data_IF_934955863521
#
_entry.id   IF_934955863521
#
_cell.length_a   1.000
_cell.length_b   1.000
_cell.length_c   1.000
_cell.angle_alpha   90.00
_cell.angle_beta   90.00
_cell.angle_gamma   90.00
#
_symmetry.space_group_name_H-M   'P 1'
#
loop_
_entity.id
_entity.type
_entity.pdbx_description
1 polymer ?
#
# COMPACT_ATOMS: atom_id res chain seq x y z
N UNK A 1 61.89 -13.37 11.10
CA UNK A 1 61.23 -13.65 12.52
C UNK A 1 59.72 -13.27 12.49
N UNK A 2 58.75 -13.62 13.01
CA UNK A 2 57.34 -12.99 13.36
C UNK A 2 56.92 -12.99 11.95
N UNK A 3 56.38 -14.01 11.01
CA UNK A 3 54.97 -14.76 10.65
C UNK A 3 53.75 -14.34 11.74
N UNK A 4 53.11 -13.48 11.39
CA UNK A 4 51.63 -13.18 11.62
C UNK A 4 50.44 -13.74 11.16
N UNK A 5 49.59 -14.99 11.97
CA UNK A 5 48.55 -16.17 11.36
C UNK A 5 47.54 -15.18 11.63
N UNK A 6 46.58 -15.49 10.40
CA UNK A 6 45.04 -14.92 10.65
C UNK A 6 44.40 -15.93 11.45
N UNK A 7 43.91 -15.59 12.71
CA UNK A 7 42.98 -16.07 13.63
C UNK A 7 41.74 -15.23 13.12
N UNK A 8 40.84 -16.69 12.37
CA UNK A 8 39.55 -16.38 11.96
C UNK A 8 38.32 -15.87 13.50
N UNK A 9 37.41 -15.08 13.41
CA UNK A 9 36.56 -14.44 14.17
C UNK A 9 34.98 -15.56 14.01
N UNK A 10 34.84 -16.70 14.56
CA UNK A 10 34.09 -17.91 14.53
C UNK A 10 32.60 -16.58 14.85
N UNK A 11 31.74 -15.97 14.32
CA UNK A 11 30.44 -15.57 14.90
C UNK A 11 29.73 -16.76 15.32
N UNK A 12 29.64 -17.06 16.52
CA UNK A 12 29.21 -18.29 17.36
C UNK A 12 27.14 -17.63 16.59
N UNK A 13 26.65 -18.61 16.45
CA UNK A 13 25.07 -18.69 16.79
C UNK A 13 24.54 -18.44 17.57
N UNK A 14 24.11 -17.27 18.06
CA UNK A 14 23.05 -17.65 19.47
C UNK A 14 22.04 -18.55 19.04
N UNK A 15 21.70 -19.38 20.13
CA UNK A 15 20.91 -20.18 20.49
C UNK A 15 20.14 -19.61 21.13
N UNK A 16 18.54 -19.27 20.35
CA UNK A 16 17.37 -18.59 20.98
C UNK A 16 16.49 -19.63 20.86
N UNK A 17 16.55 -20.31 22.47
CA UNK A 17 15.87 -21.07 22.66
C UNK A 17 13.73 -20.44 22.60
N UNK A 18 12.94 -21.35 22.48
CA UNK A 18 11.90 -20.64 22.14
C UNK A 18 11.31 -20.44 23.43
N UNK A 19 10.74 -19.52 23.59
CA UNK A 19 10.09 -18.82 24.92
C UNK A 19 8.88 -19.60 24.87
N UNK A 20 8.34 -20.11 25.79
CA UNK A 20 6.77 -20.56 26.40
C UNK A 20 5.62 -19.56 26.10
N UNK A 21 5.16 -20.62 24.91
CA UNK A 21 4.02 -19.24 24.28
C UNK A 21 2.67 -19.42 25.87
N UNK A 22 2.79 -18.33 25.72
CA UNK A 22 1.60 -17.80 26.93
C UNK A 22 0.01 -18.52 26.59
N UNK A 23 -0.20 -19.15 27.64
CA UNK A 23 -1.73 -19.93 27.19
C UNK A 23 -2.48 -18.23 26.74
N UNK A 24 -3.57 -18.47 25.43
CA UNK A 24 -4.51 -17.59 25.24
C UNK A 24 -5.41 -17.44 26.77
N UNK A 25 -5.70 -16.47 27.33
CA UNK A 25 -6.90 -15.50 28.38
C UNK A 25 -7.83 -15.78 27.41
N UNK A 26 -8.98 -16.87 28.05
CA UNK A 26 -10.41 -16.65 27.50
C UNK A 26 -10.87 -14.92 27.81
N UNK A 27 -10.64 -14.25 26.93
CA UNK A 27 -11.50 -12.83 26.86
C UNK A 27 -13.18 -13.05 26.17
N UNK A 28 -13.53 -12.80 27.61
CA UNK A 28 -14.94 -12.48 27.61
C UNK A 28 -15.65 -11.47 26.84
N UNK A 29 -16.07 -12.28 25.59
CA UNK A 29 -16.82 -11.74 24.72
C UNK A 29 -17.82 -10.92 25.06
N UNK A 30 -17.92 -9.48 25.44
CA UNK A 30 -19.17 -9.25 25.85
C UNK A 30 -20.33 -9.00 24.80
N UNK A 31 -21.53 -8.75 24.92
CA UNK A 31 -22.53 -8.92 23.56
C UNK A 31 -22.43 -7.23 23.42
N UNK A 32 -21.62 -7.43 22.12
CA UNK A 32 -21.38 -6.54 21.36
C UNK A 32 -22.95 -5.69 20.84
N UNK A 33 -23.45 -4.52 21.09
CA UNK A 33 -24.19 -3.15 20.37
C UNK A 33 -24.17 -3.69 18.86
N UNK A 34 -25.10 -4.07 18.31
CA UNK A 34 -24.83 -4.16 16.68
C UNK A 34 -24.17 -2.96 16.18
N UNK A 35 -23.28 -3.34 14.97
CA UNK A 35 -22.36 -1.88 15.28
C UNK A 35 -23.64 -0.67 13.80
N UNK A 36 -23.06 -0.02 14.49
CA UNK A 36 -24.30 1.38 13.47
C UNK A 36 -23.26 2.57 12.96
N UNK A 37 -23.28 2.17 11.53
CA UNK A 37 -22.45 3.28 10.84
C UNK A 37 -22.65 5.03 11.56
N UNK A 38 -21.30 5.46 11.03
CA UNK A 38 -21.46 6.81 11.38
C UNK A 38 -22.23 7.52 10.74
N UNK A 39 -23.32 8.55 11.64
CA UNK A 39 -24.54 9.42 10.70
C UNK A 39 -24.02 10.78 10.73
N UNK A 40 -23.16 11.51 11.93
CA UNK A 40 -22.76 13.03 11.86
C UNK A 40 -22.08 13.13 10.41
N UNK A 41 -22.20 14.03 9.70
CA UNK A 41 -21.76 14.66 8.33
C UNK A 41 -20.54 15.10 8.82
N UNK A 42 -20.31 15.77 9.49
CA UNK A 42 -18.43 15.98 10.36
C UNK A 42 -17.19 15.04 10.36
N UNK A 43 -17.96 13.92 11.13
CA UNK A 43 -17.15 12.55 11.17
C UNK A 43 -16.99 11.62 10.22
N UNK A 44 -18.42 11.46 8.91
CA UNK A 44 -18.50 10.73 7.48
C UNK A 44 -17.46 11.05 7.29
N UNK A 45 -16.68 10.38 6.72
CA UNK A 45 -15.48 10.70 5.25
C UNK A 45 -15.92 9.55 3.95
N UNK A 46 -15.98 10.67 2.77
CA UNK A 46 -15.92 10.20 1.50
C UNK A 46 -14.25 10.46 0.39
N UNK A 47 -14.37 9.76 -0.46
CA UNK A 47 -13.61 10.24 -1.00
C UNK A 47 -13.82 10.89 -2.13
N UNK A 48 -13.21 12.09 -2.81
CA UNK A 48 -13.61 12.84 -3.36
C UNK A 48 -12.19 13.01 -4.80
N UNK A 49 -11.08 12.49 -4.53
CA UNK A 49 -10.34 12.35 -5.48
C UNK A 49 -9.20 11.36 -5.24
N UNK A 50 -8.55 11.17 -6.14
CA UNK A 50 -7.58 9.72 -6.13
C UNK A 50 -6.66 10.23 -7.39
N UNK A 51 -5.34 9.63 -7.11
CA UNK A 51 -4.28 9.81 -7.83
C UNK A 51 -3.01 8.68 -7.69
N UNK A 52 -2.06 8.23 -9.21
CA UNK A 52 -1.90 7.31 -9.03
C UNK A 52 -0.71 7.48 -9.63
N UNK A 53 0.68 7.09 -9.40
CA UNK A 53 1.69 6.86 -10.29
C UNK A 53 2.28 5.30 -10.45
N UNK A 54 2.05 3.87 -11.10
CA UNK A 54 2.02 3.34 -11.47
C UNK A 54 2.89 2.46 -13.11
N UNK A 55 3.58 1.57 -12.67
CA UNK A 55 3.77 0.80 -13.71
C UNK A 55 2.87 0.99 -15.17
N UNK A 56 1.65 1.10 -14.76
CA UNK A 56 0.84 1.55 -16.12
C UNK A 56 0.49 2.86 -16.60
N UNK A 57 1.36 3.76 -15.83
CA UNK A 57 1.50 5.26 -16.07
C UNK A 57 0.96 5.99 -14.66
N UNK A 58 0.37 7.32 -14.80
CA UNK A 58 -0.16 8.25 -13.60
C UNK A 58 -1.65 8.60 -13.87
N UNK A 59 -1.99 7.93 -15.06
CA UNK A 59 -3.60 8.18 -15.39
C UNK A 59 -4.74 7.15 -14.63
N UNK A 60 -5.62 7.73 -13.50
CA UNK A 60 -6.54 6.17 -12.77
C UNK A 60 -7.42 5.78 -13.42
N UNK A 61 -7.41 6.26 -14.70
CA UNK A 61 -8.39 5.57 -15.51
C UNK A 61 -7.37 4.20 -16.35
N UNK A 62 -6.49 4.59 -17.04
CA UNK A 62 -5.47 4.04 -17.85
C UNK A 62 -5.05 2.87 -16.96
N UNK A 63 -4.85 2.88 -15.77
CA UNK A 63 -4.22 2.81 -14.52
C UNK A 63 -5.32 0.65 -14.37
N UNK A 64 -6.75 1.62 -13.95
CA UNK A 64 -7.33 0.50 -14.16
C UNK A 64 -7.78 -0.40 -15.40
N UNK A 65 -7.93 0.26 -16.59
CA UNK A 65 -7.93 -0.40 -17.71
C UNK A 65 -7.27 -1.47 -18.03
N UNK A 66 -5.89 -1.32 -17.67
CA UNK A 66 -4.85 -1.89 -17.69
C UNK A 66 -5.22 -3.03 -16.69
N UNK A 67 -5.24 -2.83 -15.35
CA UNK A 67 -6.14 -4.11 -14.42
C UNK A 67 -7.13 -4.45 -15.25
N UNK A 68 -8.40 -4.07 -15.44
CA UNK A 68 -9.06 -4.82 -16.17
C UNK A 68 -8.68 -5.74 -17.19
N UNK A 69 -7.72 -5.55 -18.20
CA UNK A 69 -7.18 -6.48 -19.00
C UNK A 69 -6.16 -7.44 -18.84
N UNK A 70 -5.68 -7.51 -17.61
CA UNK A 70 -5.08 -8.66 -16.98
C UNK A 70 -3.76 -8.67 -17.43
N UNK A 71 -2.91 -7.23 -17.54
CA UNK A 71 -1.64 -7.08 -18.27
C UNK A 71 -1.06 -7.10 -16.88
N UNK A 72 0.38 -7.57 -17.76
CA UNK A 72 1.64 -7.83 -16.21
C UNK A 72 2.42 -6.66 -16.86
N UNK A 73 2.44 -6.20 -15.37
CA UNK A 73 3.78 -4.97 -15.32
C UNK A 73 5.58 -5.41 -15.02
N UNK A 74 5.18 -6.99 -14.58
CA UNK A 74 6.47 -7.17 -14.29
C UNK A 74 7.45 -7.50 -15.39
N UNK A 75 8.40 -7.23 -15.73
CA UNK A 75 9.65 -7.01 -16.53
C UNK A 75 11.22 -7.69 -16.10
N UNK A 76 12.21 -7.61 -16.55
CA UNK A 76 13.20 -7.04 -16.25
C UNK A 76 14.06 -6.32 -15.96
N UNK A 77 14.51 -5.77 -15.02
CA UNK A 77 15.54 -4.63 -14.61
C UNK A 77 16.25 -3.87 -15.52
N UNK A 78 16.08 -3.07 -15.75
CA UNK A 78 17.02 -2.26 -16.89
C UNK A 78 17.41 -0.72 -16.29
N UNK A 79 17.27 -0.27 -14.84
CA UNK A 79 17.76 0.95 -14.24
C UNK A 79 18.97 0.67 -13.23
N UNK A 80 19.42 -0.45 -13.26
CA UNK A 80 20.69 -1.06 -13.23
C UNK A 80 21.18 -2.62 -13.62
N UNK A 81 22.55 -2.74 -13.43
CA UNK A 81 23.15 -4.58 -13.90
C UNK A 81 22.20 -4.76 -12.78
N UNK A 82 21.41 -6.08 -12.98
CA UNK A 82 20.59 -7.36 -11.83
C UNK A 82 21.93 -8.47 -12.11
N UNK A 83 22.99 -8.74 -13.06
CA UNK A 83 23.19 -10.08 -13.30
C UNK A 83 23.80 -10.79 -11.65
N UNK A 84 24.17 -10.15 -10.59
CA UNK A 84 24.59 -10.16 -9.61
C UNK A 84 23.27 -11.00 -9.07
N UNK A 85 22.36 -10.17 -8.92
CA UNK A 85 20.69 -10.98 -8.17
C UNK A 85 20.26 -11.43 -8.03
N UNK A 86 19.96 -12.45 -7.73
CA UNK A 86 19.11 -13.72 -7.43
C UNK A 86 17.08 -13.68 -8.21
N UNK A 87 16.95 -12.24 -8.21
CA UNK A 87 15.70 -12.04 -8.91
C UNK A 87 16.44 -10.91 -9.94
N UNK A 88 15.95 -10.77 -10.88
CA UNK A 88 16.47 -9.77 -11.82
C UNK A 88 15.55 -8.35 -13.13
N UNK A 89 13.84 -9.10 -12.09
CA UNK A 89 13.11 -8.42 -12.88
C UNK A 89 11.98 -7.70 -11.75
N UNK A 90 11.18 -6.97 -11.95
CA UNK A 90 10.55 -6.36 -11.27
C UNK A 90 9.10 -5.88 -11.81
N UNK A 91 8.28 -4.81 -11.51
CA UNK A 91 7.32 -4.22 -11.95
C UNK A 91 8.01 -2.73 -11.85
N UNK A 92 8.44 -2.43 -12.65
CA UNK A 92 9.41 -1.37 -12.73
C UNK A 92 8.45 -0.55 -13.67
N UNK A 93 8.13 1.06 -13.07
CA UNK A 93 7.71 2.47 -13.86
C UNK A 93 9.70 2.64 -15.18
N UNK A 94 8.81 2.75 -16.16
CA UNK A 94 9.07 3.33 -16.78
C UNK A 94 8.61 4.13 -17.97
N UNK A 95 9.73 5.63 -18.20
CA UNK A 95 8.93 6.67 -18.88
C UNK A 95 8.20 7.38 -18.20
N UNK A 96 8.40 7.88 -16.99
CA UNK A 96 7.99 8.40 -15.52
C UNK A 96 8.39 9.98 -15.83
N UNK A 97 7.44 11.00 -16.29
CA UNK A 97 7.37 12.17 -16.05
C UNK A 97 6.65 12.88 -15.03
N UNK A 98 7.57 13.86 -14.15
CA UNK A 98 7.29 15.23 -13.51
C UNK A 98 6.82 16.07 -14.56
N UNK A 99 6.84 16.43 -15.61
CA UNK A 99 6.52 17.58 -16.27
C UNK A 99 5.14 18.04 -16.21
N UNK A 100 5.31 19.64 -15.15
CA UNK A 100 4.03 20.31 -15.24
C UNK A 100 3.22 19.92 -14.01
N UNK A 101 3.78 18.76 -13.28
CA UNK A 101 3.97 18.65 -12.18
C UNK A 101 5.19 19.33 -10.82
N UNK A 102 6.35 19.10 -10.81
CA UNK A 102 7.16 19.39 -10.19
C UNK A 102 7.81 20.38 -10.94
N UNK A 103 8.55 21.41 -10.48
CA UNK A 103 9.41 22.45 -10.61
C UNK A 103 10.71 21.40 -11.49
N UNK A 104 11.39 21.79 -12.23
CA UNK A 104 12.65 21.30 -12.93
C UNK A 104 13.77 21.36 -11.98
N UNK A 105 14.18 22.36 -11.37
CA UNK A 105 15.20 21.93 -10.12
C UNK A 105 15.04 21.06 -8.67
N UNK A 106 13.79 21.52 -8.11
CA UNK A 106 13.10 20.54 -7.40
C UNK A 106 13.85 18.88 -7.85
N UNK A 107 12.76 18.56 -9.05
CA UNK A 107 12.53 17.06 -9.63
C UNK A 107 14.17 16.75 -9.42
N UNK A 108 15.33 17.33 -9.93
CA UNK A 108 16.54 16.58 -9.84
C UNK A 108 16.84 16.46 -8.97
N UNK A 109 16.71 16.69 -7.67
CA UNK A 109 17.07 16.60 -6.34
C UNK A 109 16.89 15.18 -5.07
N UNK A 110 15.25 14.77 -6.07
CA UNK A 110 13.99 14.37 -5.10
C UNK A 110 14.38 12.61 -5.62
N UNK A 111 14.26 11.85 -4.55
CA UNK A 111 14.17 10.27 -4.67
C UNK A 111 12.81 10.49 -5.68
N UNK A 112 13.23 9.06 -6.14
CA UNK A 112 11.81 8.60 -7.05
C UNK A 112 10.39 8.56 -6.11
N UNK A 113 10.53 8.26 -4.85
CA UNK A 113 9.96 7.79 -4.32
C UNK A 113 9.10 8.89 -3.77
N UNK A 114 10.00 10.28 -3.54
CA UNK A 114 9.23 11.10 -3.50
C UNK A 114 8.42 12.56 -4.50
N UNK A 115 9.15 12.11 -5.86
CA UNK A 115 8.81 12.68 -7.17
C UNK A 115 7.15 11.80 -7.60
N UNK A 116 7.25 10.63 -7.39
CA UNK A 116 5.86 10.13 -6.82
C UNK A 116 4.78 10.30 -6.46
N UNK A 117 5.19 10.47 -4.91
CA UNK A 117 4.23 10.97 -4.01
C UNK A 117 3.26 12.56 -4.65
N UNK A 118 4.13 13.41 -4.87
CA UNK A 118 4.07 14.86 -5.56
C UNK A 118 2.66 14.58 -6.68
N UNK A 119 3.46 13.73 -7.65
CA UNK A 119 2.99 13.68 -8.82
C UNK A 119 1.00 12.94 -8.44
N UNK A 120 1.17 11.96 -7.63
CA UNK A 120 0.06 11.49 -7.39
C UNK A 120 -0.76 12.42 -6.53
N UNK A 121 0.07 12.90 -5.66
CA UNK A 121 -1.01 14.05 -4.65
C UNK A 121 -1.81 14.76 -5.36
N UNK A 122 -1.11 15.88 -6.44
CA UNK A 122 -1.52 16.64 -7.59
C UNK A 122 -2.88 16.02 -8.34
N UNK A 123 -2.79 14.49 -9.34
CA UNK A 123 -3.39 14.29 -9.69
C UNK A 123 -4.41 13.74 -9.00
N UNK A 124 -4.58 13.47 -7.59
CA UNK A 124 -5.60 13.25 -6.52
C UNK A 124 -6.41 14.60 -6.26
N UNK A 125 -6.18 15.85 -6.31
CA UNK A 125 -6.19 16.79 -6.18
C UNK A 125 -7.11 17.38 -6.95
N UNK A 126 -6.52 17.46 -8.40
CA UNK A 126 -7.11 17.77 -10.10
C UNK A 126 -8.62 16.58 -9.88
N UNK A 127 -7.92 15.41 -10.00
CA UNK A 127 -9.35 14.49 -9.40
C UNK A 127 -10.71 14.87 -8.81
N UNK A 128 -10.20 15.61 -6.96
CA UNK A 128 -11.38 16.07 -6.49
C UNK A 128 -12.05 17.32 -6.94
N UNK A 129 -11.23 17.68 -8.21
CA UNK A 129 -11.90 19.48 -8.61
C UNK A 129 -10.98 20.46 -7.67
N UNK A 130 -10.29 20.16 -7.27
CA UNK A 130 -8.95 20.99 -6.55
C UNK A 130 -7.68 20.95 -7.21
N UNK A 131 -7.89 21.29 -8.27
CA UNK A 131 -6.77 21.31 -9.03
C UNK A 131 -5.94 22.78 -8.35
N UNK A 132 -4.47 22.70 -9.12
CA UNK A 132 -3.95 23.96 -7.99
C UNK A 132 -4.26 25.26 -9.04
N UNK A 133 -4.59 26.09 -8.27
CA UNK A 133 -4.96 27.62 -9.02
C UNK A 133 -6.29 27.73 -9.59
N UNK A 134 -7.15 26.20 -9.03
CA UNK A 134 -8.93 26.82 -9.51
C UNK A 134 -8.98 27.59 -7.60
N UNK A 135 -10.45 27.93 -8.67
CA UNK A 135 -10.89 28.72 -7.17
C UNK A 135 -11.68 28.04 -5.82
N UNK A 136 -11.39 26.71 -6.70
CA UNK A 136 -11.95 25.91 -5.16
C UNK A 136 -10.98 25.54 -4.19
N UNK A 137 -9.36 25.39 -4.83
CA UNK A 137 -8.76 25.09 -3.74
C UNK A 137 -8.22 26.78 -3.05
N UNK A 138 -8.15 27.49 -4.13
CA UNK A 138 -8.38 29.33 -3.27
C UNK A 138 -8.88 29.25 -1.74
N UNK A 139 -10.12 28.41 -1.80
CA UNK A 139 -11.15 28.26 -0.61
C UNK A 139 -11.11 27.48 0.67
N UNK A 140 -10.18 26.70 0.23
CA UNK A 140 -9.39 25.60 1.22
C UNK A 140 -8.85 26.25 2.28
N UNK A 141 -9.81 25.65 3.75
CA UNK A 141 -9.10 26.40 4.81
C UNK A 141 -7.67 25.22 4.88
N UNK A 142 -6.81 26.07 4.88
CA UNK A 142 -5.30 25.29 4.65
C UNK A 142 -5.12 24.90 6.03
N UNK A 143 -5.27 25.28 7.28
CA UNK A 143 -5.04 24.81 8.66
C UNK A 143 -6.29 23.45 8.95
N UNK A 144 -7.26 23.24 8.11
CA UNK A 144 -7.95 21.80 8.44
C UNK A 144 -7.72 20.95 7.37
N UNK A 145 -6.52 21.33 6.37
CA UNK A 145 -5.99 20.35 5.41
C UNK A 145 -4.78 19.97 5.59
N UNK A 146 -4.77 18.46 5.60
CA UNK A 146 -3.57 17.59 6.17
C UNK A 146 -2.92 16.68 4.80
N UNK A 147 -1.95 15.57 5.25
CA UNK A 147 -1.13 15.12 4.52
C UNK A 147 -0.51 13.79 5.46
N UNK A 148 -1.04 12.53 5.18
CA UNK A 148 -0.48 11.81 5.77
C UNK A 148 -0.02 10.49 4.64
N UNK A 149 1.00 10.92 3.87
CA UNK A 149 1.50 9.77 3.02
C UNK A 149 2.99 9.49 3.56
N UNK A 150 2.39 7.89 3.04
CA UNK A 150 3.60 7.25 3.66
C UNK A 150 4.47 6.46 2.69
N UNK A 151 5.71 5.94 3.53
CA UNK A 151 6.34 5.42 2.89
C UNK A 151 6.88 3.93 3.35
N UNK A 152 7.57 2.91 2.97
CA UNK A 152 7.94 1.63 3.89
C UNK A 152 9.31 2.00 3.72
N UNK A 153 10.07 2.39 3.08
CA UNK A 153 11.43 2.05 3.47
C UNK A 153 12.28 3.78 3.06
N UNK A 154 11.38 4.67 2.48
CA UNK A 154 11.64 6.29 2.21
C UNK A 154 12.93 6.09 0.91
N UNK A 155 13.57 7.28 0.88
CA UNK A 155 14.52 7.84 -0.43
C UNK A 155 15.54 6.59 -0.07
N UNK A 156 15.33 5.25 -0.81
CA UNK A 156 16.47 4.22 -0.15
C UNK A 156 17.44 4.69 -1.96
N UNK A 157 17.46 5.01 -2.57
CA UNK A 157 18.63 5.74 -3.53
C UNK A 157 19.17 6.96 -2.92
N UNK A 158 18.95 7.86 -2.64
CA UNK A 158 19.18 9.18 -1.79
C UNK A 158 20.20 8.44 -0.73
N UNK A 159 19.82 7.69 -0.27
CA UNK A 159 20.64 7.03 1.17
C UNK A 159 21.53 5.97 0.75
N UNK A 160 21.31 5.17 -0.36
CA UNK A 160 22.49 4.43 -0.61
C UNK A 160 23.67 5.81 -1.62
N UNK A 161 23.10 6.51 -2.02
CA UNK A 161 24.24 7.19 -2.84
C UNK A 161 25.01 8.02 -1.79
N UNK A 162 24.64 8.69 -0.65
CA UNK A 162 25.23 9.12 0.36
C UNK A 162 26.00 8.30 1.25
N UNK A 163 25.94 6.99 1.24
CA UNK A 163 26.48 6.32 1.80
C UNK A 163 27.94 5.82 0.61
N UNK A 164 27.47 5.93 -0.59
CA UNK A 164 28.53 5.16 -1.12
C UNK A 164 29.47 6.75 -1.51
N UNK A 165 29.07 7.94 -1.43
CA UNK A 165 29.47 9.29 -1.02
C UNK A 165 30.92 9.03 -0.08
N UNK A 166 29.96 8.60 0.96
CA UNK A 166 30.92 8.87 2.19
C UNK A 166 31.94 7.97 2.16
N UNK A 167 31.98 6.55 1.90
CA UNK A 167 33.00 5.86 2.05
C UNK A 167 33.44 5.81 1.06
N UNK A 168 33.31 6.35 -0.13
CA UNK A 168 34.66 6.65 -1.27
C UNK A 168 34.92 7.78 -1.95
N UNK A 169 34.80 8.72 -0.79
CA UNK A 169 34.94 10.42 -1.14
C UNK A 169 35.31 11.34 0.10
N UNK A 170 34.63 10.50 1.12
CA UNK A 170 34.39 11.07 2.69
C UNK A 170 33.82 12.18 2.88
N UNK A 171 33.65 12.25 3.90
CA UNK A 171 32.59 13.18 4.56
C UNK A 171 32.22 14.32 3.88
N UNK A 172 32.94 15.15 3.84
CA UNK A 172 32.89 16.07 2.92
C UNK A 172 32.07 16.38 1.50
N UNK A 173 31.98 15.40 1.05
CA UNK A 173 31.58 14.55 -0.29
C UNK A 173 30.02 14.55 -0.16
N UNK A 174 29.28 14.65 0.95
CA UNK A 174 27.88 13.64 1.29
C UNK A 174 27.22 14.74 0.70
N UNK A 175 25.80 14.86 -0.08
CA UNK A 175 25.05 15.55 0.16
C UNK A 175 24.39 16.14 1.30
N UNK A 176 24.11 17.29 1.61
CA UNK A 176 23.21 17.89 2.77
C UNK A 176 21.87 17.48 2.91
N UNK A 177 21.27 16.90 1.65
CA UNK A 177 19.85 16.48 1.41
C UNK A 177 19.75 14.84 1.25
N UNK A 178 20.89 14.24 1.50
CA UNK A 178 20.92 12.94 2.23
C UNK A 178 19.75 12.21 2.91
N UNK A 179 20.27 12.91 4.28
CA UNK A 179 19.10 12.20 5.17
C UNK A 179 17.84 12.76 4.89
N UNK A 180 17.55 14.34 4.66
CA UNK A 180 15.91 14.92 4.58
C UNK A 180 15.62 13.72 3.09
N UNK A 181 16.28 13.73 2.28
CA UNK A 181 15.73 12.79 1.26
C UNK A 181 15.67 11.50 1.68
N UNK A 182 16.04 10.67 2.19
CA UNK A 182 16.25 9.54 2.84
C UNK A 182 15.17 8.78 3.55
N UNK A 183 14.39 9.80 5.00
CA UNK A 183 13.36 9.42 5.45
C UNK A 183 12.09 9.46 5.19
N UNK A 184 11.30 8.18 6.00
CA UNK A 184 9.77 7.98 4.83
C UNK A 184 9.05 8.83 5.20
N UNK A 185 9.43 9.34 5.96
CA UNK A 185 8.20 10.79 6.30
C UNK A 185 8.38 12.20 4.43
N UNK A 186 9.51 12.12 4.39
CA UNK A 186 9.31 13.11 3.31
C UNK A 186 8.68 12.85 2.21
N UNK A 187 8.14 12.24 1.81
CA UNK A 187 7.14 12.10 1.35
C UNK A 187 5.66 12.55 1.07
N UNK A 188 5.65 12.89 2.91
CA UNK A 188 4.39 13.55 3.63
C UNK A 188 4.49 15.35 3.34
N UNK A 189 6.01 15.03 3.30
CA UNK A 189 6.24 16.56 3.96
C UNK A 189 6.06 17.29 2.47
N UNK A 190 6.98 17.13 1.73
CA UNK A 190 7.17 17.28 0.28
C UNK A 190 5.80 17.93 0.19
N UNK A 191 4.87 16.76 0.26
CA UNK A 191 3.32 17.05 -0.64
C UNK A 191 2.65 18.00 0.32
N UNK A 192 3.00 18.76 1.45
CA UNK A 192 2.41 19.73 2.42
C UNK A 192 3.26 20.84 1.80
N UNK A 193 4.57 21.08 1.53
CA UNK A 193 5.12 21.93 1.10
C UNK A 193 5.29 22.63 -0.08
N UNK A 194 4.84 21.61 -1.22
CA UNK A 194 4.41 22.13 -2.20
C UNK A 194 3.47 23.07 -2.51
N UNK A 195 3.98 24.24 -3.08
CA UNK A 195 3.38 25.49 -3.44
C UNK A 195 1.93 25.69 -3.46
N UNK A 196 1.80 25.05 -4.73
CA UNK A 196 0.53 25.24 -5.02
C UNK A 196 -0.59 24.52 -4.14
N UNK A 197 0.09 23.62 -2.71
CA UNK A 197 -0.99 22.97 -2.04
C UNK A 197 -1.00 23.59 -0.84
N UNK A 198 0.44 23.74 -0.25
CA UNK A 198 0.85 24.54 1.41
C UNK A 198 -0.04 24.19 2.37
N UNK A 199 -0.73 22.93 2.15
CA UNK A 199 -1.44 22.69 3.58
C UNK A 199 -1.07 22.50 4.94
N UNK A 200 -1.48 22.92 6.23
CA UNK A 200 -1.26 23.64 7.52
C UNK A 200 -1.30 22.87 8.35
N UNK A 201 -2.42 21.71 7.95
CA UNK A 201 -2.87 20.81 8.90
C UNK A 201 -2.25 19.51 9.10
N UNK A 202 -2.86 18.45 10.03
CA UNK A 202 -1.93 17.37 10.12
C UNK A 202 -1.22 16.48 9.21
N UNK A 203 0.57 16.63 9.48
CA UNK A 203 1.34 16.42 8.39
C UNK A 203 2.40 15.23 9.28
N UNK A 204 2.47 14.03 8.79
CA UNK A 204 3.42 12.84 9.45
C UNK A 204 3.10 11.66 8.18
N UNK A 205 3.70 10.86 8.45
CA UNK A 205 4.15 9.54 7.87
C UNK A 205 3.62 8.43 8.40
N UNK A 206 3.33 7.30 8.50
CA UNK A 206 3.29 6.00 8.97
C UNK A 206 4.57 5.44 8.02
N UNK A 207 4.89 4.53 8.45
CA UNK A 207 6.19 2.90 7.83
C UNK A 207 5.62 2.03 9.01
N UNK A 208 5.08 1.25 8.29
CA UNK A 208 4.31 -0.12 8.56
C UNK A 208 4.51 -1.20 7.48
N UNK A 209 5.73 -1.26 6.92
CA UNK A 209 6.42 -1.68 5.49
C UNK A 209 4.95 -2.02 4.41
N UNK A 210 4.73 -3.02 3.90
CA UNK A 210 4.05 -3.63 2.84
C UNK A 210 2.57 -2.97 3.29
N UNK A 211 2.09 -2.42 5.00
CA UNK A 211 0.77 -2.39 5.18
C UNK A 211 0.80 -0.53 5.30
N UNK A 212 2.08 0.84 4.71
CA UNK A 212 2.01 1.93 5.09
C UNK A 212 0.58 2.24 4.46
N UNK A 213 0.52 2.38 3.47
CA UNK A 213 -0.26 3.19 2.43
C UNK A 213 -1.99 2.70 3.06
N UNK A 214 -2.21 1.60 3.54
CA UNK A 214 -3.75 1.13 4.53
C UNK A 214 -3.39 2.00 5.64
N UNK A 215 -2.52 2.22 6.39
CA UNK A 215 -2.40 3.14 7.76
C UNK A 215 -2.61 4.29 7.50
N UNK A 216 -1.74 4.96 6.55
CA UNK A 216 -2.31 6.25 6.19
C UNK A 216 -3.46 6.43 5.99
N UNK A 217 -4.48 6.07 5.08
CA UNK A 217 -5.71 6.26 5.09
C UNK A 217 -6.52 6.15 6.37
N UNK A 218 -6.25 5.04 6.93
CA UNK A 218 -7.14 4.61 8.17
C UNK A 218 -6.36 6.05 9.32
N UNK A 219 -5.13 6.57 9.01
CA UNK A 219 -5.09 7.69 10.02
C UNK A 219 -5.09 8.63 9.85
N UNK A 220 -5.53 9.00 8.46
CA UNK A 220 -6.20 10.23 8.07
C UNK A 220 -7.73 10.34 8.01
N UNK A 221 -8.09 9.61 8.14
CA UNK A 221 -10.08 9.10 8.01
C UNK A 221 -10.07 10.05 9.95
N UNK A 222 -9.23 9.55 10.32
CA UNK A 222 -8.74 9.43 12.13
C UNK A 222 -8.86 11.03 12.25
N UNK A 223 -8.32 11.83 11.54
CA UNK A 223 -8.02 13.33 11.86
C UNK A 223 -9.36 14.12 11.29
N UNK A 224 -10.04 13.41 10.09
CA UNK A 224 -11.26 13.95 10.13
C UNK A 224 -12.44 13.69 10.97
N UNK A 225 -12.33 12.74 11.21
CA UNK A 225 -13.45 11.88 12.81
C UNK A 225 -13.50 12.85 13.89
N UNK A 226 -11.99 13.00 14.34
CA UNK A 226 -11.89 13.83 15.47
C UNK A 226 -12.17 15.17 15.31
N UNK A 227 -12.03 15.76 14.38
CA UNK A 227 -12.70 16.88 13.92
C UNK A 227 -11.10 18.06 13.40
N UNK A 228 -10.14 17.45 13.65
CA UNK A 228 -8.75 18.35 13.27
C UNK A 228 -7.97 18.46 12.11
N UNK A 229 -9.53 17.89 11.34
CA UNK A 229 -9.00 18.52 9.38
C UNK A 229 -10.78 18.16 8.97
N UNK A 230 -10.38 18.82 7.76
CA UNK A 230 -11.52 18.70 6.91
C UNK A 230 -11.10 17.87 5.69
N UNK A 231 -9.76 18.40 5.54
CA UNK A 231 -9.12 17.50 3.89
C UNK A 231 -8.00 16.89 4.52
N UNK A 232 -7.77 15.70 3.92
CA UNK A 232 -6.94 15.14 3.93
C UNK A 232 -6.36 14.31 2.94
N UNK A 233 -5.04 14.52 2.55
CA UNK A 233 -4.35 13.65 1.23
C UNK A 233 -3.56 12.34 2.28
N UNK A 234 -4.12 11.34 1.46
CA UNK A 234 -3.75 10.09 2.28
C UNK A 234 -3.12 8.62 1.56
N UNK A 235 -2.43 8.37 1.76
CA UNK A 235 -2.06 6.68 0.95
C UNK A 235 -0.51 6.24 1.05
N UNK A 236 0.44 6.23 0.07
CA UNK A 236 1.90 5.72 0.17
C UNK A 236 2.58 6.22 -1.14
N UNK A 237 3.24 6.14 -1.29
CA UNK A 237 4.70 6.20 -2.23
C UNK A 237 6.06 5.27 -1.83
N UNK A 238 6.56 4.50 -2.97
CA UNK A 238 7.80 3.91 -2.93
C UNK A 238 8.28 3.51 -4.32
N UNK A 239 9.68 3.70 -4.00
CA UNK A 239 10.75 3.72 -5.12
C UNK A 239 11.85 2.63 -4.95
N UNK A 240 11.55 1.04 -4.51
CA UNK A 240 12.32 0.55 -3.62
C UNK A 240 13.32 -0.29 -5.18
N UNK A 241 12.97 -0.65 -6.19
CA UNK A 241 13.51 -0.85 -7.32
C UNK A 241 15.12 -0.52 -7.50
N UNK A 242 16.01 -0.42 -6.63
CA UNK A 242 17.23 0.03 -6.26
C UNK A 242 18.12 -1.48 -5.73
N UNK A 243 19.43 -1.64 -6.12
CA UNK A 243 19.98 -2.33 -5.78
C UNK A 243 20.84 -2.66 -4.29
N UNK A 244 20.62 -1.56 -3.31
CA UNK A 244 20.35 -2.15 -1.90
C UNK A 244 19.45 -2.53 -1.41
N UNK A 245 17.91 -2.57 -2.03
CA UNK A 245 16.85 -2.75 -1.50
C UNK A 245 16.65 -4.13 -1.73
N UNK A 246 16.52 -4.42 -3.42
CA UNK A 246 17.04 -5.79 -4.05
C UNK A 246 17.87 -6.76 -3.87
N UNK A 247 18.86 -6.66 -3.14
CA UNK A 247 19.59 -7.14 -2.46
C UNK A 247 19.15 -7.75 -1.35
N UNK A 248 18.90 -6.72 -0.21
CA UNK A 248 18.14 -7.21 1.02
C UNK A 248 17.09 -8.17 1.26
N UNK A 249 15.82 -7.30 0.03
CA UNK A 249 14.49 -8.71 0.30
C UNK A 249 15.17 -9.93 -0.83
N UNK A 250 16.00 -9.84 -1.55
CA UNK A 250 16.68 -11.01 -2.07
C UNK A 250 17.29 -11.98 -0.91
N UNK A 251 18.30 -11.42 -0.07
CA UNK A 251 18.54 -12.13 1.15
C UNK A 251 17.80 -12.97 2.15
N UNK A 252 16.72 -11.89 2.56
CA UNK A 252 15.25 -12.92 3.22
C UNK A 252 14.91 -13.68 2.34
N UNK A 253 15.48 -13.88 1.23
CA UNK A 253 14.45 -15.70 0.16
C UNK A 253 12.87 -14.53 0.33
N UNK A 254 12.34 -13.46 -0.26
CA UNK A 254 11.16 -12.71 0.09
C UNK A 254 11.08 -12.59 -1.91
N UNK A 255 11.31 -12.68 -2.63
CA UNK A 255 11.49 -12.32 -3.90
C UNK A 255 11.71 -13.76 -4.67
N UNK A 256 10.09 -13.50 -5.02
CA UNK A 256 10.69 -14.74 -6.94
C UNK A 256 11.95 -14.99 -7.40
N UNK A 257 11.93 -16.15 -8.04
CA UNK A 257 13.25 -16.22 -8.70
C UNK A 257 13.22 -16.73 -9.91
N UNK A 258 12.22 -16.46 -10.70
CA UNK A 258 11.31 -17.29 -12.05
C UNK A 258 11.99 -16.16 -12.68
N UNK A 259 13.53 -15.68 -13.10
CA UNK A 259 14.16 -14.87 -13.93
C UNK A 259 13.52 -15.70 -15.55
N UNK A 260 13.28 -16.42 -15.66
CA UNK A 260 13.05 -16.55 -17.05
C UNK A 260 11.74 -16.45 -17.44
N UNK A 261 11.17 -16.23 -16.87
CA UNK A 261 9.52 -15.84 -16.92
C UNK A 261 8.76 -14.80 -15.97
N UNK A 262 9.66 -13.41 -16.12
CA UNK A 262 8.71 -12.51 -15.24
C UNK A 262 7.46 -11.73 -15.40
N UNK A 263 6.68 -12.52 -16.40
CA UNK A 263 5.21 -11.95 -16.93
C UNK A 263 4.83 -12.23 -15.72
N UNK A 264 5.12 -13.75 -15.95
CA UNK A 264 3.98 -15.02 -14.69
C UNK A 264 4.70 -15.03 -13.84
N UNK A 265 5.20 -14.23 -13.12
CA UNK A 265 6.04 -14.18 -11.76
C UNK A 265 5.09 -14.10 -10.47
N UNK A 266 4.56 -13.18 -10.61
CA UNK A 266 3.81 -12.90 -9.43
C UNK A 266 2.37 -13.57 -10.08
N UNK A 267 1.74 -14.77 -9.16
CA UNK A 267 1.01 -15.44 -8.71
C UNK A 267 0.00 -15.82 -7.96
N UNK A 268 -0.69 -15.21 -6.93
CA UNK A 268 -0.77 -14.83 -5.97
C UNK A 268 -1.95 -16.09 -5.98
N UNK A 269 -2.03 -16.93 -5.41
CA UNK A 269 -2.87 -18.20 -4.49
C UNK A 269 -2.57 -19.36 -5.84
N UNK A 270 -1.47 -19.59 -6.53
CA UNK A 270 -1.10 -20.22 -7.84
C UNK A 270 -0.15 -21.09 -6.72
N UNK A 271 -0.11 -22.64 -7.28
CA UNK A 271 0.48 -23.61 -6.14
C UNK A 271 2.13 -23.68 -6.33
N UNK A 272 2.29 -23.16 -7.67
CA UNK A 272 4.06 -22.98 -7.68
C UNK A 272 4.56 -21.04 -7.63
N UNK A 273 3.94 -20.58 -6.99
CA UNK A 273 4.10 -19.19 -6.23
C UNK A 273 5.17 -19.55 -5.64
N UNK A 274 6.35 -18.95 -5.49
CA UNK A 274 7.84 -18.92 -4.85
C UNK A 274 8.54 -17.25 -4.38
N UNK A 275 7.97 -16.51 -4.51
CA UNK A 275 7.67 -15.09 -3.41
C UNK A 275 7.27 -14.13 -4.52
N UNK A 276 7.08 -12.93 -3.54
CA UNK A 276 6.48 -11.50 -4.28
C UNK A 276 7.64 -11.44 -5.69
N UNK A 277 6.97 -10.31 -6.57
CA UNK A 277 7.46 -9.86 -7.56
C UNK A 277 7.58 -7.89 -6.83
N UNK A 278 8.93 -7.45 -6.59
CA UNK A 278 8.89 -6.14 -6.31
C UNK A 278 8.59 -5.12 -7.17
N UNK A 279 7.77 -3.88 -6.52
CA UNK A 279 7.29 -3.26 -7.27
C UNK A 279 7.06 -1.50 -7.32
N UNK A 280 6.89 -0.69 -7.74
CA UNK A 280 7.20 0.36 -6.89
C UNK A 280 5.70 1.64 -7.37
N UNK A 281 5.58 2.70 -7.04
CA UNK A 281 4.60 3.26 -7.48
C UNK A 281 4.19 4.52 -6.38
N UNK A 282 3.06 4.98 -6.51
CA UNK A 282 2.33 6.14 -5.32
C UNK A 282 0.99 5.74 -5.94
N UNK A 283 -0.24 5.81 -4.72
CA UNK A 283 -1.53 6.33 -4.82
C UNK A 283 -1.95 6.74 -3.63
N UNK A 284 -2.76 7.67 -4.03
CA UNK A 284 -3.16 8.98 -3.28
C UNK A 284 -4.39 9.19 -3.32
N UNK A 285 -5.43 9.20 -2.16
CA UNK A 285 -6.56 9.73 -2.28
C UNK A 285 -6.66 11.24 -0.97
N UNK A 286 -8.10 12.09 -1.84
CA UNK A 286 -8.30 12.88 -1.42
C UNK A 286 -9.55 12.65 -0.40
N UNK A 287 -9.07 12.64 1.02
CA UNK A 287 -10.56 12.42 2.03
C UNK A 287 -11.08 12.93 2.81
N UNK A 288 -12.48 13.65 2.43
CA UNK A 288 -12.89 14.78 2.93
C UNK A 288 -14.28 14.40 4.26
N UNK A 289 -14.42 15.37 4.88
CA UNK A 289 -15.50 15.38 5.79
C UNK A 289 -16.82 15.85 4.80
N UNK A 290 -17.80 14.79 5.21
CA UNK A 290 -18.79 15.04 4.28
C UNK A 290 -19.68 16.20 4.20
N UNK A 291 -19.65 16.75 5.64
CA UNK A 291 -20.03 17.94 5.48
C UNK A 291 -19.26 19.20 4.41
N UNK A 292 -17.71 19.37 4.44
CA UNK A 292 -17.23 19.81 3.68
C UNK A 292 -17.49 19.81 2.62
N UNK A 293 -16.76 18.32 2.17
CA UNK A 293 -17.70 17.75 0.72
C UNK A 293 -18.82 18.01 0.15
N UNK A 294 -20.18 18.31 0.65
CA UNK A 294 -21.61 18.75 0.55
C UNK A 294 -21.14 20.35 0.17
N UNK A 295 -20.72 21.28 1.32
CA UNK A 295 -20.56 22.36 1.42
C UNK A 295 -20.02 23.20 -0.10
N UNK A 296 -18.65 22.22 -0.71
CA UNK A 296 -18.24 22.68 -2.08
C UNK A 296 -18.90 22.27 -3.21
N UNK A 297 -19.82 21.48 -2.72
CA UNK A 297 -20.66 20.85 -4.27
C UNK A 297 -19.66 19.37 -4.81
N UNK A 298 -18.61 18.82 -3.99
CA UNK A 298 -17.60 17.67 -4.66
C UNK A 298 -18.17 16.76 -4.95
N UNK A 299 -17.91 16.12 -6.21
CA UNK A 299 -18.30 14.90 -6.19
C UNK A 299 -17.54 13.59 -5.56
N UNK A 300 -18.61 13.05 -4.98
CA UNK A 300 -18.36 11.48 -3.91
C UNK A 300 -18.22 10.41 -4.80
N UNK A 301 -16.90 10.20 -4.89
CA UNK A 301 -16.19 8.48 -5.30
C UNK A 301 -16.97 7.57 -4.84
N UNK A 302 -16.81 7.45 -3.40
CA UNK A 302 -17.28 6.51 -2.60
C UNK A 302 -17.09 6.81 -1.00
N UNK A 303 -17.77 6.36 -0.20
CA UNK A 303 -17.66 7.00 1.19
C UNK A 303 -16.43 5.82 2.07
N UNK A 304 -15.68 6.34 2.88
CA UNK A 304 -15.14 5.23 3.47
C UNK A 304 -15.48 5.01 4.53
N UNK A 305 -15.61 4.13 5.05
CA UNK A 305 -16.84 3.45 5.96
C UNK A 305 -16.01 3.00 7.45
N UNK A 306 -14.64 2.57 7.46
CA UNK A 306 -13.69 2.56 8.56
C UNK A 306 -12.67 1.37 7.97
N UNK A 307 -11.95 1.32 9.35
CA UNK A 307 -10.66 0.74 9.21
C UNK A 307 -9.92 0.12 10.12
N UNK A 308 -9.21 -0.75 10.55
CA UNK A 308 -8.46 -1.13 11.89
C UNK A 308 -7.06 -1.52 11.56
N UNK A 309 -6.18 -1.62 12.89
CA UNK A 309 -4.98 -2.15 12.43
C UNK A 309 -4.80 -3.36 13.85
N UNK A 310 -3.61 -3.42 13.55
CA UNK A 310 -3.54 -5.68 14.64
C UNK A 310 -2.39 -5.55 14.03
N UNK A 311 -1.02 -5.93 15.01
CA UNK A 311 -0.06 -6.67 15.34
C UNK A 311 0.15 -8.11 15.21
N UNK A 312 0.51 -8.94 14.74
CA UNK A 312 0.75 -10.57 15.00
C UNK A 312 1.51 -11.35 16.00
N UNK A 313 2.79 -9.98 16.36
CA UNK A 313 3.18 -10.22 17.60
C UNK A 313 4.19 -11.71 17.82
N UNK A 314 4.38 -12.17 16.29
CA UNK A 314 4.89 -13.42 15.95
C UNK A 314 6.64 -13.30 15.47
N UNK A 315 6.77 -12.95 14.15
CA UNK A 315 7.56 -12.70 13.65
C UNK A 315 8.46 -11.31 12.76
N UNK A 316 9.53 -11.13 12.98
CA UNK A 316 9.62 -9.97 12.26
C UNK A 316 9.40 -9.73 10.62
N UNK A 317 8.96 -10.92 9.46
CA UNK A 317 8.85 -11.24 8.54
C UNK A 317 7.99 -12.30 8.04
N UNK A 318 8.16 -13.10 8.88
CA UNK A 318 7.07 -14.32 8.60
C UNK A 318 5.60 -13.68 9.25
N UNK A 319 4.19 -14.20 8.46
CA UNK A 319 2.89 -13.64 9.65
C UNK A 319 2.61 -14.88 10.34
N UNK A 320 1.91 -15.04 11.70
CA UNK A 320 1.73 -15.67 12.32
C UNK A 320 0.59 -16.72 11.12
N UNK A 321 1.45 -18.44 11.23
CA UNK A 321 0.54 -19.28 10.52
C UNK A 321 -1.11 -19.21 10.42
N UNK A 322 -1.42 -19.36 11.80
CA UNK A 322 -2.55 -19.16 11.42
C UNK A 322 -3.63 -18.28 11.18
N UNK A 323 -2.86 -16.69 11.19
CA UNK A 323 -4.23 -15.83 10.39
C UNK A 323 -4.74 -15.15 11.41
N UNK A 324 -4.35 -15.44 12.76
CA UNK A 324 -5.38 -14.99 13.65
C UNK A 324 -5.28 -13.26 14.27
N UNK A 325 -4.31 -12.84 13.73
CA UNK A 325 -4.64 -10.93 13.85
C UNK A 325 -4.85 -10.49 12.65
N UNK A 326 -4.42 -10.85 11.92
CA UNK A 326 -5.17 -10.69 10.06
C UNK A 326 -7.06 -10.61 10.40
N UNK A 327 -7.37 -11.69 11.13
CA UNK A 327 -8.73 -11.86 11.09
C UNK A 327 -9.47 -10.90 12.06
N UNK A 328 -8.28 -10.55 12.72
CA UNK A 328 -8.90 -9.85 14.24
C UNK A 328 -8.91 -8.47 13.68
N UNK A 329 -7.77 -8.02 12.62
CA UNK A 329 -7.61 -6.64 11.93
C UNK A 329 -8.87 -6.67 11.19
N UNK A 330 -9.77 -7.97 9.98
CA UNK A 330 -10.13 -7.56 8.92
C UNK A 330 -12.13 -7.72 10.31
N UNK A 331 -11.98 -8.33 11.53
CA UNK A 331 -12.91 -8.13 12.57
C UNK A 331 -13.35 -6.91 12.61
N UNK A 332 -12.45 -6.23 13.47
CA UNK A 332 -12.01 -4.77 13.75
C UNK A 332 -11.99 -3.68 12.73
N UNK A 333 -12.07 -3.85 11.32
CA UNK A 333 -12.18 -2.93 10.74
C UNK A 333 -13.54 -2.48 10.03
N UNK A 334 -14.58 -3.93 9.96
CA UNK A 334 -16.02 -4.25 9.86
C UNK A 334 -16.55 -3.67 10.90
N UNK A 335 -16.25 -3.98 12.31
CA UNK A 335 -16.80 -3.02 13.68
C UNK A 335 -16.89 -1.58 13.52
N UNK A 336 -15.57 -1.09 12.94
CA UNK A 336 -15.26 0.09 13.51
C UNK A 336 -15.98 0.77 12.22
N UNK A 337 -16.62 0.10 10.91
CA UNK A 337 -17.34 0.74 9.64
C UNK A 337 -18.62 -0.01 10.03
N UNK A 338 -19.09 -0.01 11.07
CA UNK A 338 -20.61 -0.66 11.18
C UNK A 338 -21.53 -1.20 10.27
N UNK A 339 -20.43 -2.44 10.03
CA UNK A 339 -20.55 -3.46 9.04
C UNK A 339 -20.82 -4.63 9.11
N UNK A 340 -21.45 -5.58 8.91
CA UNK A 340 -21.92 -6.95 9.26
C UNK A 340 -20.58 -7.98 7.63
N UNK A 341 -20.39 -8.82 8.45
CA UNK A 341 -19.58 -9.45 7.54
C UNK A 341 -20.38 -9.96 6.34
N UNK A 342 -21.30 -10.37 5.99
CA UNK A 342 -22.31 -10.86 5.45
C UNK A 342 -22.37 -9.34 4.11
N UNK A 343 -22.44 -8.28 4.45
CA UNK A 343 -22.78 -6.85 3.42
C UNK A 343 -21.45 -7.01 3.01
N UNK A 344 -20.02 -7.35 3.17
CA UNK A 344 -18.83 -7.41 2.25
C UNK A 344 -19.31 -8.51 1.06
N UNK A 345 -18.68 -7.99 0.11
CA UNK A 345 -19.06 -8.73 -1.31
C UNK A 345 -17.70 -8.46 -2.09
N UNK A 346 -17.00 -7.67 -1.51
CA UNK A 346 -15.55 -7.78 -2.95
C UNK A 346 -14.15 -7.18 -1.51
N UNK A 347 -13.21 -8.22 -2.01
CA UNK A 347 -11.64 -7.93 -1.68
C UNK A 347 -10.47 -7.96 -2.05
N UNK A 348 -9.93 -6.69 -2.07
CA UNK A 348 -9.01 -6.55 -3.05
C UNK A 348 -7.68 -7.15 -1.52
N UNK A 349 -7.64 -8.55 -1.73
CA UNK A 349 -5.99 -8.96 -0.67
C UNK A 349 -5.19 -8.15 -1.10
N UNK A 350 -4.40 -8.73 0.26
CA UNK A 350 -2.85 -8.20 0.26
C UNK A 350 -1.80 -9.32 -0.28
N UNK A 351 -2.44 -10.62 -0.70
CA UNK A 351 -1.92 -11.97 -1.78
C UNK A 351 -0.62 -11.30 -2.43
N UNK A 352 0.49 -11.57 -1.77
CA UNK A 352 1.57 -11.16 -1.93
C UNK A 352 2.04 -11.98 -3.50
N UNK A 353 1.94 -13.16 -3.49
CA UNK A 353 2.10 -14.21 -4.26
C UNK A 353 3.49 -15.01 -3.30
N UNK A 354 3.47 -14.98 -1.77
CA UNK A 354 4.16 -15.85 -0.97
C UNK A 354 3.89 -16.90 -0.37
N UNK A 355 4.31 -17.64 -0.21
CA UNK A 355 3.50 -18.73 0.09
C UNK A 355 2.98 -18.72 1.45
N UNK A 356 3.57 -18.25 2.65
CA UNK A 356 3.21 -18.25 4.05
C UNK A 356 1.69 -16.68 4.27
N UNK A 357 2.52 -15.83 3.57
CA UNK A 357 1.19 -14.95 3.28
C UNK A 357 0.26 -15.10 2.89
N UNK A 358 0.26 -16.07 1.55
CA UNK A 358 -1.43 -16.20 0.91
C UNK A 358 -1.89 -16.89 1.94
N UNK A 359 -1.22 -18.44 2.55
CA UNK A 359 -2.53 -19.02 3.36
C UNK A 359 -2.35 -18.19 4.28
N UNK A 360 -1.83 -17.53 5.07
CA UNK A 360 -2.28 -16.78 6.60
C UNK A 360 -3.61 -15.73 6.07
N UNK A 361 -3.32 -15.47 4.90
CA UNK A 361 -4.52 -14.66 4.69
C UNK A 361 -6.02 -15.27 3.92
N UNK A 362 -5.72 -16.09 3.78
CA UNK A 362 -6.92 -16.99 3.39
C UNK A 362 -7.67 -17.69 4.84
N UNK A 363 -6.80 -18.34 5.66
CA UNK A 363 -6.86 -19.17 6.83
C UNK A 363 -8.30 -17.61 7.71
N UNK A 364 -7.57 -16.05 7.47
CA UNK A 364 -8.18 -15.25 8.28
C UNK A 364 -9.40 -14.78 7.42
N UNK A 365 -9.62 -15.05 6.06
CA UNK A 365 -10.60 -14.81 5.52
C UNK A 365 -11.88 -15.66 5.89
N UNK A 366 -11.47 -17.03 5.77
CA UNK A 366 -12.22 -17.91 6.43
C UNK A 366 -13.19 -18.27 7.73
N UNK A 367 -12.27 -17.40 8.86
CA UNK A 367 -12.37 -16.84 10.10
C UNK A 367 -14.06 -16.16 10.48
N UNK A 368 -13.06 -14.93 9.48
CA UNK A 368 -14.56 -13.95 9.16
C UNK A 368 -15.51 -14.62 8.40
N UNK A 369 -15.32 -14.79 7.16
CA UNK A 369 -16.52 -14.59 6.48
C UNK A 369 -16.86 -16.41 6.50
N UNK A 370 -18.26 -16.65 6.95
CA UNK A 370 -18.97 -18.03 6.76
C UNK A 370 -19.54 -18.39 5.65
N UNK A 371 -20.12 -17.70 4.75
CA UNK A 371 -20.19 -17.61 3.35
C UNK A 371 -19.62 -16.45 2.09
N UNK A 372 -19.26 -17.42 1.47
CA UNK A 372 -18.36 -16.82 0.54
C UNK A 372 -18.77 -16.64 -1.06
N UNK A 373 -19.46 -17.37 -1.10
CA UNK A 373 -20.86 -17.41 -2.32
C UNK A 373 -20.71 -16.06 -3.30
N UNK A 374 -21.10 -15.24 -2.22
CA UNK A 374 -21.31 -13.96 -3.16
C UNK A 374 -19.49 -12.63 -3.34
N UNK A 375 -19.07 -13.26 -2.64
CA UNK A 375 -17.90 -12.72 -2.36
C UNK A 375 -17.03 -12.81 -3.80
N UNK A 376 -16.31 -11.75 -4.48
CA UNK A 376 -14.88 -11.57 -5.24
C UNK A 376 -13.90 -11.39 -4.51
N UNK A 377 -12.91 -12.30 -4.92
CA UNK A 377 -12.05 -11.73 -3.69
C UNK A 377 -10.62 -11.43 -5.37
N UNK A 378 -9.90 -10.77 -5.54
CA UNK A 378 -8.42 -10.74 -6.32
C UNK A 378 -7.52 -9.51 -5.36
N UNK A 379 -6.35 -10.02 -5.92
CA UNK A 379 -4.82 -9.73 -6.19
C UNK A 379 -4.44 -8.64 -7.25
N UNK A 380 -4.46 -7.56 -7.20
CA UNK A 380 -4.19 -6.19 -7.47
C UNK A 380 -2.58 -6.68 -7.86
N UNK A 381 -1.43 -6.85 -6.68
CA UNK A 381 -0.20 -7.00 -6.96
C UNK A 381 -0.04 -8.53 -7.99
N UNK A 382 -0.76 -9.46 -8.03
CA UNK A 382 -0.61 -10.39 -9.63
C UNK A 382 -0.16 -9.12 -11.16
N UNK A 383 -0.53 -7.99 -11.41
CA UNK A 383 -0.31 -7.38 -11.96
C UNK A 383 0.78 -6.28 -11.82
N UNK A 384 0.89 -5.54 -10.76
CA UNK A 384 1.74 -4.58 -10.82
C UNK A 384 2.95 -4.98 -9.77
N UNK A 385 3.03 -5.98 -9.41
CA UNK A 385 4.07 -6.69 -8.32
C UNK A 385 3.44 -5.79 -7.19
N UNK A 386 4.35 -6.35 -5.93
CA UNK A 386 4.38 -5.69 -4.49
C UNK A 386 4.85 -4.31 -4.39
N UNK A 387 4.20 -3.41 -4.65
CA UNK A 387 5.01 -1.74 -4.73
C UNK A 387 5.29 -1.52 -2.66
N UNK A 388 5.26 -2.13 -1.67
CA UNK A 388 5.84 -2.18 -0.67
C UNK A 388 4.71 -1.18 0.21
N UNK A 389 5.33 -0.05 0.38
CA UNK A 389 4.41 1.16 1.13
C UNK A 389 3.28 1.85 0.37
N UNK A 390 3.54 1.96 -1.17
CA UNK A 390 2.52 2.11 -1.96
C UNK A 390 1.43 1.53 -2.18
N UNK A 391 1.47 0.03 -2.01
CA UNK A 391 0.56 -0.96 -2.51
C UNK A 391 -0.95 -0.82 -1.99
N UNK A 392 -1.39 -0.57 -0.67
CA UNK A 392 -2.39 0.02 0.27
C UNK A 392 -2.96 0.98 -0.49
N UNK A 393 -2.36 1.92 -1.01
CA UNK A 393 -2.41 3.34 -1.80
C UNK A 393 -3.23 2.87 -3.18
N UNK A 394 -2.62 2.34 -3.67
CA UNK A 394 -2.71 1.56 -5.20
C UNK A 394 -4.01 0.45 -5.33
N UNK A 395 -4.34 0.14 -4.55
CA UNK A 395 -4.94 -1.09 -3.98
C UNK A 395 -6.12 -1.06 -3.62
N UNK A 396 -6.26 0.32 -2.67
CA UNK A 396 -7.26 1.33 -2.18
C UNK A 396 -8.10 2.06 -3.45
N UNK A 397 -7.33 2.20 -4.73
CA UNK A 397 -7.61 2.87 -5.39
C UNK A 397 -8.14 1.72 -6.59
N UNK A 398 -8.02 0.79 -6.67
CA UNK A 398 -8.30 -0.22 -7.65
C UNK A 398 -9.60 -1.17 -6.98
N UNK A 399 -9.65 -0.83 -5.52
CA UNK A 399 -11.24 -1.12 -4.68
C UNK A 399 -12.09 -0.31 -5.15
N UNK A 400 -11.86 1.27 -4.95
CA UNK A 400 -12.70 2.44 -5.45
C UNK A 400 -12.85 2.30 -6.61
N UNK A 401 -12.16 2.10 -7.95
CA UNK A 401 -13.01 1.60 -9.57
C UNK A 401 -13.25 0.11 -9.53
N UNK A 402 -13.53 -0.46 -8.69
CA UNK A 402 -14.59 -1.60 -8.60
C UNK A 402 -15.82 -1.45 -7.64
N UNK A 403 -15.40 -0.31 -6.76
CA UNK A 403 -17.26 0.31 -6.78
C UNK A 403 -17.81 1.09 -7.47
N UNK A 404 -17.05 1.72 -8.07
CA UNK A 404 -17.54 2.92 -8.93
C UNK A 404 -17.80 2.83 -10.85
N UNK A 405 -16.78 1.64 -11.17
CA UNK A 405 -17.46 0.53 -12.32
C UNK A 405 -18.32 -0.71 -12.63
N UNK A 406 -18.32 -1.14 -11.33
CA UNK A 406 -19.31 -2.44 -11.00
C UNK A 406 -18.11 -3.62 -12.22
N UNK A 407 -17.26 -3.24 -12.04
CA UNK A 407 -16.33 -4.13 -13.07
C UNK A 407 -15.04 -4.66 -11.92
N UNK A 408 -14.44 -6.12 -11.90
CA UNK A 408 -13.78 -5.95 -10.87
C UNK A 408 -12.32 -7.00 -12.00
N UNK A 409 -11.20 -6.71 -11.47
CA UNK A 409 -9.70 -6.52 -12.25
C UNK A 409 -9.63 -8.63 -12.10
N UNK A 410 -9.07 -9.40 -12.64
CA UNK A 410 -8.63 -10.50 -12.32
C UNK A 410 -7.38 -10.39 -11.79
N UNK A 411 -7.35 -11.59 -10.97
CA UNK A 411 -6.15 -11.94 -10.60
C UNK A 411 -5.41 -13.25 -11.66
N UNK A 412 -4.22 -12.77 -12.25
CA UNK A 412 -3.44 -12.88 -13.21
C UNK A 412 -2.58 -13.92 -13.02
N UNK A 413 -1.98 -15.04 -13.52
CA UNK A 413 -1.60 -16.08 -13.69
C UNK A 413 -1.98 -17.34 -12.51
N UNK A 414 -2.42 -17.29 -12.52
CA UNK A 414 -3.75 -18.72 -11.73
C UNK A 414 -3.08 -20.28 -12.34
N UNK A 415 -2.59 -20.54 -12.87
CA UNK A 415 -2.17 -22.06 -13.60
C UNK A 415 -3.03 -23.07 -13.22
N UNK A 416 -2.34 -23.12 -12.27
CA UNK A 416 -2.31 -24.48 -10.87
C UNK A 416 -3.11 -23.82 -9.54
N UNK A 417 -4.21 -23.01 -9.63
CA UNK A 417 -4.81 -22.85 -8.02
C UNK A 417 -4.66 -23.47 -6.95
N UNK A 418 -4.35 -23.25 -5.99
CA UNK A 418 -3.62 -24.10 -4.73
C UNK A 418 -4.65 -24.45 -4.08
N UNK A 419 -5.21 -25.47 -3.64
CA UNK A 419 -6.72 -25.97 -3.40
C UNK A 419 -6.82 -25.27 -1.84
N UNK A 420 -6.33 -24.22 -0.96
CA UNK A 420 -6.41 -23.63 -0.25
C UNK A 420 -7.27 -22.49 -0.13
N UNK A 421 -7.26 -22.15 -1.59
CA UNK A 421 -8.56 -20.83 -2.49
C UNK A 421 -9.62 -21.55 -2.46
N UNK A 422 -10.00 -23.07 -2.23
CA UNK A 422 -11.35 -23.45 -3.22
C UNK A 422 -12.79 -22.67 -2.41
N UNK A 423 -12.78 -21.87 -1.51
CA UNK A 423 -13.78 -21.65 -1.35
C UNK A 423 -14.35 -19.78 -1.75
N UNK A 424 -13.24 -19.32 -2.47
CA UNK A 424 -12.97 -17.92 -3.06
C UNK A 424 -13.09 -18.01 -4.20
N UNK A 425 -13.89 -17.27 -4.74
CA UNK A 425 -13.67 -16.55 -6.46
C UNK A 425 -12.69 -15.59 -6.66
N UNK A 426 -11.43 -15.67 -7.03
CA UNK A 426 -10.17 -15.44 -6.99
C UNK A 426 -10.18 -14.29 -8.10
N UNK A 427 -11.64 -14.14 -9.02
CA UNK A 427 -11.81 -13.65 -10.14
C UNK A 427 -10.48 -14.15 -10.77
N UNK A 428 -10.52 -15.25 -11.26
CA UNK A 428 -9.29 -15.90 -12.33
C UNK A 428 -8.89 -15.35 -13.89
N UNK A 429 -8.04 -14.70 -14.36
CA UNK A 429 -7.62 -14.56 -15.25
C UNK A 429 -8.15 -13.63 -16.20
N UNK A 430 -9.14 -13.50 -15.59
CA UNK A 430 -10.44 -12.88 -16.60
C UNK A 430 -11.16 -12.06 -15.74
N UNK A 431 -11.53 -10.89 -16.23
CA UNK A 431 -12.17 -9.79 -15.26
C UNK A 431 -13.68 -9.83 -15.46
N UNK A 432 -14.22 -9.47 -14.33
CA UNK A 432 -15.83 -9.90 -13.78
C UNK A 432 -16.88 -8.85 -13.55
N UNK A 433 -17.78 -8.48 -14.02
CA UNK A 433 -18.75 -7.69 -13.37
C UNK A 433 -19.60 -8.16 -11.86
N UNK A 434 -19.37 -7.15 -11.33
CA UNK A 434 -19.85 -7.15 -10.32
C UNK A 434 -20.38 -5.98 -9.39
N UNK A 435 -21.62 -5.66 -8.62
CA UNK A 435 -22.04 -4.94 -8.03
C UNK A 435 -21.14 -4.54 -6.67
N UNK A 436 -20.35 -3.98 -6.33
CA UNK A 436 -19.73 -4.10 -5.31
C UNK A 436 -20.59 -3.30 -3.99
N UNK A 437 -21.13 -3.97 -3.09
CA UNK A 437 -21.88 -2.98 -1.79
C UNK A 437 -20.95 -2.71 -0.78
N UNK A 438 -19.91 -3.42 -0.37
CA UNK A 438 -18.87 -3.03 0.43
C UNK A 438 -17.44 -3.79 -0.32
N UNK A 439 -16.80 -3.10 -0.44
CA UNK A 439 -15.50 -3.31 -0.76
C UNK A 439 -14.01 -3.24 0.80
N UNK A 440 -13.51 -4.37 1.03
CA UNK A 440 -12.05 -4.22 1.97
C UNK A 440 -11.14 -3.91 1.14
N UNK A 441 -9.97 -3.38 1.62
CA UNK A 441 -8.58 -3.23 0.85
C UNK A 441 -7.80 -3.89 2.21
N UNK A 442 -7.45 -5.21 2.12
CA UNK A 442 -6.15 -5.89 2.78
C UNK A 442 -5.24 -5.47 2.67
N UNK A 443 -4.05 -5.04 3.70
CA UNK A 443 -2.41 -5.20 3.81
C UNK A 443 -1.92 -5.59 4.61
N UNK A 444 -1.26 -6.85 4.98
CA UNK A 444 -0.60 -7.39 5.70
C UNK A 444 1.30 -7.40 5.80
N UNK A 445 1.90 -6.65 6.23
CA UNK A 445 3.37 -6.35 5.96
C UNK A 445 4.36 -6.54 6.99
N UNK A 446 5.54 -6.90 6.77
CA UNK A 446 6.74 -7.72 7.73
C UNK A 446 6.78 -6.68 8.71
N UNK A 447 7.08 -7.48 9.70
CA UNK A 447 7.12 -6.91 10.84
C UNK A 447 5.48 -6.93 11.48
N UNK A 448 4.79 -7.82 11.18
CA UNK A 448 3.27 -8.10 11.91
C UNK A 448 1.97 -7.34 11.30
N UNK A 449 2.60 -6.15 10.53
CA UNK A 449 1.86 -4.75 10.61
C UNK A 449 0.17 -5.01 9.84
N UNK A 450 -0.74 -5.25 10.67
CA UNK A 450 -1.71 -5.36 9.52
C UNK A 450 -2.99 -3.92 9.65
N UNK A 451 -2.87 -4.10 8.63
CA UNK A 451 -4.22 -3.07 7.83
C UNK A 451 -5.16 -3.58 7.09
N UNK A 452 -6.54 -2.75 7.87
CA UNK A 452 -7.57 -3.00 6.47
C UNK A 452 -8.31 -1.69 6.19
N UNK A 453 -8.76 -1.47 4.90
CA UNK A 453 -9.80 0.21 4.59
C UNK A 453 -11.33 -1.00 3.79
N UNK A 454 -11.93 -0.04 4.48
CA UNK A 454 -13.32 -0.24 4.12
C UNK A 454 -14.14 0.41 3.19
N UNK A 455 -14.70 0.30 2.39
CA UNK A 455 -15.15 1.57 1.34
C UNK A 455 -16.69 0.82 0.67
N UNK A 456 -17.43 2.32 0.49
CA UNK A 456 -18.90 1.69 0.15
C UNK A 456 -19.33 2.50 -0.99
N UNK A 457 -20.49 2.49 -2.14
CA UNK A 457 -21.10 3.19 -3.14
C UNK A 457 -21.57 4.06 -2.00
N UNK A 458 -20.88 5.25 -2.01
CA UNK A 458 -21.88 6.74 -1.60
C UNK A 458 -23.27 6.85 -1.81
N UNK A 459 -24.43 6.64 -0.84
CA UNK A 459 -25.60 6.79 -0.84
C UNK A 459 -25.63 8.45 -0.18
N UNK A 460 -26.53 9.39 -0.72
CA UNK A 460 -27.06 10.80 -0.85
C UNK A 460 -27.85 10.86 0.38
#
# INVERSE_FOLDING_TARGET
MQTLRPDAVAVAAADVTPRTQPQPRRVSVSMARAPRRESDPKKRVVVTGMGVVSVFGNDAGAFYDRLLAGDSGAGHIDRFDPAGFTARFAAQIRGFSSEGHIDGESDRRLDDCQRYALVAARKALESAGLALGSTAMDNIDLERAGVVVGSGIGGVKEFAAGVESLVTKGPSKVSPFTVPLAIPNMASALVAIDAGIGFLGPNYSVSAAGATGSHCIHSAADQIRLGRADVMLAGGAEAAIAPVALGGLAALGALSRRNADPETASRPWDRDRDGFVLGEGAGVLVMESLEHAMRRGAPVLVEYLGGAASCDAYHVTNPSPDGYAASLCIKRSLEDAGVAPEEVNYINANATSSRAGDLAELKALKRVFKDTSLIKMNATKSMIGHCLGAAGGLEAIATIKAITTGWVHPTINQFNPDPAVDQFDTVRDVKQRHYVNVGISNSFGFGGHNSVVVFAPFKR
#
